data_IF_784004966106
#
_entry.id   IF_784004966106
#
_cell.length_a   1.000
_cell.length_b   1.000
_cell.length_c   1.000
_cell.angle_alpha   90.00
_cell.angle_beta   90.00
_cell.angle_gamma   90.00
#
_symmetry.space_group_name_H-M   'P 1'
#
loop_
_entity.id
_entity.type
_entity.pdbx_description
1 polymer ?
#
# COMPACT_ATOMS: atom_id res chain seq x y z
N UNK A 1 -4.84 -16.31 4.61
CA UNK A 1 -3.03 -16.21 5.00
C UNK A 1 -2.40 -16.62 6.15
N UNK A 2 -1.57 -17.39 6.04
CA UNK A 2 -1.23 -18.48 7.09
C UNK A 2 0.46 -17.61 7.25
N UNK A 3 1.05 -17.06 6.29
CA UNK A 3 2.63 -16.64 6.67
C UNK A 3 2.92 -16.17 7.87
N UNK A 4 3.97 -16.04 8.36
CA UNK A 4 4.42 -14.96 9.07
C UNK A 4 4.38 -13.95 8.72
N UNK A 5 3.81 -12.97 9.67
CA UNK A 5 3.82 -11.80 9.76
C UNK A 5 4.72 -10.87 9.23
N UNK A 6 6.50 -11.05 8.94
CA UNK A 6 7.30 -10.65 8.19
C UNK A 6 6.78 -10.31 6.50
N UNK A 7 6.74 -11.88 6.24
CA UNK A 7 6.35 -12.25 5.04
C UNK A 7 4.69 -11.49 4.50
N UNK A 8 3.65 -11.71 5.52
CA UNK A 8 2.85 -10.70 4.74
C UNK A 8 3.06 -9.04 4.64
N UNK A 9 3.57 -9.23 5.06
CA UNK A 9 4.48 -7.48 4.98
C UNK A 9 4.92 -7.06 3.81
N UNK A 10 6.10 -8.15 3.67
CA UNK A 10 6.59 -8.20 2.27
C UNK A 10 5.96 -7.79 1.43
N UNK A 11 4.84 -9.06 1.23
CA UNK A 11 4.43 -9.21 -0.17
C UNK A 11 3.30 -8.05 -0.19
N UNK A 12 2.50 -7.69 1.11
CA UNK A 12 1.61 -6.36 0.93
C UNK A 12 1.98 -5.37 0.04
N UNK A 13 3.91 -5.23 0.71
CA UNK A 13 4.34 -3.78 0.86
C UNK A 13 5.03 -3.53 -1.17
N UNK A 14 5.18 -5.22 -1.72
CA UNK A 14 5.54 -5.13 -2.94
C UNK A 14 4.46 -4.92 -3.99
N UNK A 15 2.95 -5.06 -3.43
CA UNK A 15 2.06 -5.46 -4.30
C UNK A 15 1.56 -3.47 -4.05
N UNK A 16 1.25 -3.02 -2.55
CA UNK A 16 0.86 -1.66 -2.87
C UNK A 16 1.49 -0.81 -3.39
N UNK A 17 2.98 -0.75 -3.01
CA UNK A 17 4.26 -0.70 -3.97
C UNK A 17 3.97 -0.56 -5.63
N UNK A 18 3.33 -1.34 -6.27
CA UNK A 18 3.34 -1.71 -7.88
C UNK A 18 2.12 -0.98 -7.80
N UNK A 19 0.76 -0.74 -7.23
CA UNK A 19 -0.34 -0.33 -7.27
C UNK A 19 0.00 1.25 -7.00
N UNK A 20 0.77 1.72 -6.36
CA UNK A 20 1.06 3.01 -6.21
C UNK A 20 2.13 3.82 -7.49
N UNK A 21 3.56 2.99 -8.07
CA UNK A 21 3.93 2.76 -8.93
C UNK A 21 3.37 3.17 -10.18
N UNK A 22 2.11 2.74 -10.59
CA UNK A 22 1.34 2.81 -11.61
C UNK A 22 0.35 4.16 -11.84
N UNK A 23 -0.32 4.12 -10.54
CA UNK A 23 -1.35 5.16 -9.72
C UNK A 23 -0.72 6.37 -9.35
N UNK A 24 -0.07 6.49 -8.56
CA UNK A 24 0.76 7.91 -8.74
C UNK A 24 1.01 9.05 -9.38
N UNK A 25 -0.21 9.57 -10.09
CA UNK A 25 -0.31 10.76 -10.57
C UNK A 25 -0.64 11.85 -9.59
N UNK A 26 -0.25 12.70 -10.38
CA UNK A 26 -0.89 14.09 -9.76
C UNK A 26 -2.20 14.47 -9.88
N UNK A 27 -2.75 14.51 -9.05
CA UNK A 27 -3.96 14.49 -8.24
C UNK A 27 -4.69 13.16 -7.56
N UNK A 28 -3.64 11.97 -7.28
CA UNK A 28 -4.51 10.52 -6.99
C UNK A 28 -4.08 10.17 -5.79
N UNK A 29 -3.62 11.87 -5.25
CA UNK A 29 -2.73 10.94 -3.44
C UNK A 29 -4.56 10.93 -2.75
N UNK A 30 -5.25 11.13 -3.01
CA UNK A 30 -6.95 11.14 -1.72
C UNK A 30 -7.13 9.29 -2.59
N UNK A 31 -7.53 9.03 -3.62
CA UNK A 31 -7.57 7.22 -3.96
C UNK A 31 -6.61 6.54 -2.96
N UNK A 32 -5.14 6.69 -3.21
CA UNK A 32 -3.99 6.20 -3.02
C UNK A 32 -4.06 6.08 -1.33
N UNK A 33 -4.63 6.68 -0.92
CA UNK A 33 -4.48 6.76 0.60
C UNK A 33 -5.54 6.06 0.79
N UNK A 34 -6.84 6.31 0.27
CA UNK A 34 -7.79 5.33 0.49
C UNK A 34 -8.00 4.05 0.61
N UNK A 35 -6.97 3.53 -0.46
CA UNK A 35 -5.96 1.88 -0.84
C UNK A 35 -5.67 1.46 0.46
N UNK A 36 -4.44 2.38 0.50
CA UNK A 36 -3.66 2.08 1.69
C UNK A 36 -4.44 2.18 3.43
N UNK A 37 -5.17 2.58 3.17
CA UNK A 37 -6.40 2.33 4.24
C UNK A 37 -7.01 1.02 4.61
N UNK A 38 -7.56 0.63 3.19
CA UNK A 38 -8.37 -0.32 3.35
C UNK A 38 -7.07 -1.53 3.46
N UNK A 39 -6.15 -1.87 2.91
CA UNK A 39 -5.24 -2.42 2.85
C UNK A 39 -5.16 -2.99 4.39
N UNK A 40 -4.96 -1.71 5.01
CA UNK A 40 -4.26 -2.30 6.77
C UNK A 40 -5.34 -2.70 7.48
N UNK A 41 -6.54 -2.30 6.60
CA UNK A 41 -8.19 -2.21 7.65
C UNK A 41 -8.10 -4.32 7.44
N UNK A 42 -8.32 -4.49 6.24
CA UNK A 42 -8.00 -5.81 5.97
C UNK A 42 -7.04 -6.55 6.45
N UNK A 43 -6.15 -6.11 6.32
CA UNK A 43 -4.82 -6.96 7.63
C UNK A 43 -5.07 -7.31 8.87
N UNK A 44 -6.01 -6.21 9.48
CA UNK A 44 -5.58 -6.34 10.67
C UNK A 44 -6.85 -6.81 10.62
N UNK A 45 -7.94 -6.61 10.01
CA UNK A 45 -8.96 -7.84 10.59
C UNK A 45 -8.76 -9.54 9.97
N UNK A 46 -7.90 -9.65 9.68
CA UNK A 46 -7.08 -10.76 9.51
C UNK A 46 -6.44 -11.21 10.29
N UNK A 47 -5.44 -10.38 11.02
CA UNK A 47 -4.71 -10.94 12.07
C UNK A 47 -5.39 -10.99 13.09
N UNK A 48 -6.40 -10.32 13.80
CA UNK A 48 -7.29 -10.53 14.73
C UNK A 48 -8.20 -11.55 14.57
N UNK A 49 -8.47 -11.81 13.64
CA UNK A 49 -9.11 -13.23 13.58
C UNK A 49 -8.25 -14.07 13.56
N UNK A 50 -6.69 -14.35 12.93
CA UNK A 50 -5.86 -15.65 13.75
C UNK A 50 -5.43 -14.99 15.21
N UNK A 51 -5.49 -14.29 15.70
CA UNK A 51 -5.07 -14.07 17.32
C UNK A 51 -6.18 -14.42 18.30
N UNK A 52 -7.00 -13.84 17.63
CA UNK A 52 -8.19 -13.79 18.51
C UNK A 52 -8.30 -12.59 19.82
N UNK A 53 -7.31 -11.60 19.60
CA UNK A 53 -7.27 -10.51 20.16
C UNK A 53 -7.73 -9.46 19.41
N UNK A 54 -8.50 -8.30 19.53
CA UNK A 54 -9.21 -7.46 18.76
C UNK A 54 -8.34 -6.06 19.56
N UNK A 55 -8.16 -5.68 20.53
CA UNK A 55 -7.88 -4.42 21.68
C UNK A 55 -6.85 -4.50 20.97
N UNK A 56 -5.15 -4.73 21.55
CA UNK A 56 -4.35 -4.35 21.19
C UNK A 56 -3.35 -4.64 19.76
N UNK A 57 -4.30 -4.70 19.05
CA UNK A 57 -4.06 -4.90 17.89
C UNK A 57 -3.84 -3.96 16.53
N UNK A 58 -4.94 -2.71 17.06
CA UNK A 58 -4.87 -1.33 16.64
C UNK A 58 -3.61 -0.42 16.65
N UNK A 59 -2.98 -0.49 17.69
CA UNK A 59 -0.98 0.19 17.54
C UNK A 59 -0.63 -0.83 16.83
N UNK A 60 -0.37 -2.16 17.13
CA UNK A 60 0.31 -2.93 16.62
C UNK A 60 0.23 -2.98 15.15
N UNK A 61 -1.31 -3.13 14.48
CA UNK A 61 -0.95 -2.77 13.13
C UNK A 61 -0.49 -1.23 12.20
N UNK A 62 -0.64 -0.18 13.29
CA UNK A 62 -0.42 0.99 12.64
C UNK A 62 1.74 0.96 12.76
N UNK A 63 1.77 0.38 13.33
CA UNK A 63 3.65 0.08 13.89
C UNK A 63 3.75 -0.68 12.34
N UNK A 64 3.04 -1.68 12.29
CA UNK A 64 3.40 -2.95 10.56
C UNK A 64 3.21 -1.97 9.61
N UNK A 65 1.85 -0.94 9.50
CA UNK A 65 1.60 -0.55 8.13
C UNK A 65 2.82 0.50 7.94
N UNK A 66 3.34 1.34 8.96
CA UNK A 66 4.48 1.97 8.84
C UNK A 66 5.90 1.44 8.30
N UNK A 67 6.22 0.32 8.34
CA UNK A 67 7.08 -0.55 8.65
C UNK A 67 7.21 -1.81 7.29
N UNK A 68 6.13 -1.85 6.62
CA UNK A 68 5.76 -2.50 5.66
C UNK A 68 5.30 -1.84 4.43
N UNK A 69 4.24 -1.23 4.45
CA UNK A 69 3.48 -0.36 3.06
C UNK A 69 3.93 0.83 3.28
N UNK A 70 4.36 1.46 1.73
CA UNK A 70 4.70 2.55 1.49
C UNK A 70 3.49 3.81 1.84
N UNK A 71 4.26 4.69 1.99
CA UNK A 71 3.28 5.79 2.04
C UNK A 71 2.54 6.74 0.64
N UNK A 72 1.36 6.82 0.16
CA UNK A 72 1.29 7.59 -0.95
C UNK A 72 2.04 8.94 -1.23
N UNK A 73 2.78 9.07 -2.01
CA UNK A 73 4.06 10.05 -2.54
C UNK A 73 3.59 10.72 -3.93
N UNK A 74 3.26 11.76 -3.87
CA UNK A 74 2.98 12.53 -5.34
C UNK A 74 4.70 11.95 -5.91
N UNK A 75 4.90 11.55 -6.37
CA UNK A 75 6.26 11.18 -6.97
C UNK A 75 6.99 11.40 -8.28
N UNK A 76 5.62 11.48 -9.40
CA UNK A 76 5.49 11.28 -10.45
C UNK A 76 5.38 12.87 -11.36
N UNK A 77 6.39 13.57 -12.17
CA UNK A 77 6.00 14.45 -13.24
C UNK A 77 4.84 13.98 -13.83
N UNK A 78 4.09 14.94 -14.72
CA UNK A 78 2.67 14.84 -15.21
C UNK A 78 2.83 13.77 -16.24
N UNK A 79 2.26 13.30 -16.66
CA UNK A 79 1.67 11.59 -17.64
C UNK A 79 2.76 11.71 -18.79
N UNK A 80 2.11 13.09 -19.60
CA UNK A 80 3.08 13.76 -20.63
C UNK A 80 4.31 13.43 -20.64
N UNK A 81 4.98 13.12 -19.60
CA UNK A 81 6.57 13.26 -19.60
C UNK A 81 7.44 11.59 -19.41
N UNK A 82 5.91 10.55 -18.80
CA UNK A 82 6.26 9.30 -18.62
C UNK A 82 5.68 8.56 -19.81
N UNK A 83 5.12 9.19 -20.67
CA UNK A 83 4.59 8.21 -22.04
C UNK A 83 5.23 9.25 -23.41
N UNK A 84 6.19 10.02 -23.24
CA UNK A 84 6.49 10.69 -24.29
C UNK A 84 7.14 9.26 -25.33
N UNK A 85 6.62 8.99 -26.09
CA UNK A 85 7.09 7.70 -27.04
C UNK A 85 6.99 8.86 -28.50
N UNK A 86 8.44 8.88 -28.35
CA UNK A 86 8.41 10.19 -29.62
C UNK A 86 8.96 8.82 -30.87
N UNK A 87 7.20 8.62 -31.39
CA UNK A 87 7.33 7.78 -32.82
C UNK A 87 8.27 9.07 -34.17
N UNK A 88 9.43 8.55 -34.18
CA UNK A 88 10.03 8.93 -35.54
C UNK A 88 9.00 8.30 -36.64
N UNK A 89 8.66 9.03 -37.32
CA UNK A 89 8.05 8.28 -38.39
C UNK A 89 8.85 8.10 -39.52
#
# INVERSE_FOLDING_TARGET
MHWPIPNQGKWLGQTVGGQFAYFAVPTNVRPLTAFRYRVIDLWRRTLQRRSQKDGAMSERIAQLANDYLPKPCNLYPWPRARFAVKHSR
#
